data_IF_396153655791
#
_entry.id   IF_396153655791
#
_cell.length_a   1.000
_cell.length_b   1.000
_cell.length_c   1.000
_cell.angle_alpha   90.00
_cell.angle_beta   90.00
_cell.angle_gamma   90.00
#
_symmetry.space_group_name_H-M   'P 1'
#
loop_
_entity.id
_entity.type
_entity.pdbx_description
1 polymer ?
#
# COMPACT_ATOMS: atom_id res chain seq x y z
N UNK A 1 13.41 -3.65 4.50
CA UNK A 1 13.06 -5.15 4.72
C UNK A 1 12.32 -5.34 3.18
N UNK A 2 13.49 -5.91 2.36
CA UNK A 2 13.83 -6.20 0.94
C UNK A 2 12.56 -6.75 0.37
N UNK A 3 11.41 -7.56 0.95
CA UNK A 3 10.38 -8.10 -0.06
C UNK A 3 8.76 -7.16 -0.15
N UNK A 4 8.98 -6.03 -0.66
CA UNK A 4 7.79 -5.06 -0.37
C UNK A 4 8.06 -4.33 -1.43
N UNK A 5 6.79 -3.39 -1.40
CA UNK A 5 7.07 -2.07 -2.05
C UNK A 5 6.46 -0.51 -1.47
N UNK A 6 7.12 0.45 -1.51
CA UNK A 6 6.73 1.77 -1.14
C UNK A 6 6.36 2.80 -2.18
N UNK A 7 5.19 3.20 -1.83
CA UNK A 7 4.61 4.34 -2.40
C UNK A 7 4.61 5.35 -1.90
N UNK A 8 4.44 6.38 -2.26
CA UNK A 8 4.58 7.82 -1.45
C UNK A 8 3.52 8.57 -2.20
N UNK A 9 2.56 9.55 -1.37
CA UNK A 9 1.22 9.84 -1.84
C UNK A 9 1.30 11.28 -1.12
N UNK A 10 0.67 12.05 -2.04
CA UNK A 10 0.27 13.82 -0.79
C UNK A 10 -0.49 13.35 0.56
N UNK A 11 -0.78 14.19 1.08
CA UNK A 11 -1.33 13.44 2.70
C UNK A 11 -2.66 13.83 2.56
N UNK A 12 -3.77 15.05 1.89
CA UNK A 12 -4.70 14.83 1.45
C UNK A 12 -5.46 13.13 1.13
N UNK A 13 -4.39 12.53 0.56
CA UNK A 13 -5.25 11.15 0.21
C UNK A 13 -5.33 9.54 1.70
N UNK A 14 -4.70 10.64 2.90
CA UNK A 14 -5.47 9.68 3.63
C UNK A 14 -6.58 9.11 3.50
N UNK A 15 -7.62 9.48 3.59
CA UNK A 15 -8.85 8.83 4.28
C UNK A 15 -8.96 7.53 3.18
N UNK A 16 -8.34 7.65 1.72
CA UNK A 16 -8.84 7.55 1.06
C UNK A 16 -7.71 6.01 1.02
N UNK A 17 -6.11 6.30 1.55
CA UNK A 17 -5.71 4.88 1.57
C UNK A 17 -5.91 4.01 2.88
N UNK A 18 -6.50 4.34 3.86
CA UNK A 18 -7.46 3.57 4.99
C UNK A 18 -8.59 3.04 4.36
N UNK A 19 -9.41 3.50 3.41
CA UNK A 19 -10.14 2.58 2.68
C UNK A 19 -9.68 1.76 1.54
N UNK A 20 -9.11 2.00 1.20
CA UNK A 20 -7.96 1.11 0.38
C UNK A 20 -7.31 -0.40 1.44
N UNK A 21 -6.75 0.04 2.50
CA UNK A 21 -6.52 -0.80 3.29
C UNK A 21 -7.97 -1.78 4.09
N UNK A 22 -8.58 -0.61 3.91
CA UNK A 22 -9.90 -1.71 4.71
C UNK A 22 -10.54 -2.77 3.96
N UNK A 23 -10.53 -2.73 2.33
CA UNK A 23 -10.87 -3.33 1.53
C UNK A 23 -10.17 -4.37 1.43
N UNK A 24 -8.73 -4.20 1.23
CA UNK A 24 -7.92 -5.03 0.55
C UNK A 24 -7.22 -5.87 1.99
N UNK A 25 -7.72 -5.72 3.50
CA UNK A 25 -7.64 -6.87 4.31
C UNK A 25 -9.11 -7.67 4.32
N UNK A 26 -9.85 -7.22 3.56
CA UNK A 26 -10.83 -8.55 3.16
C UNK A 26 -10.63 -9.36 2.25
N UNK A 27 -9.88 -9.25 0.75
CA UNK A 27 -9.88 -9.47 -0.32
C UNK A 27 -8.79 -10.30 -0.16
N UNK A 28 -8.05 -9.76 0.13
CA UNK A 28 -6.25 -10.12 0.48
C UNK A 28 -5.27 -9.95 1.97
N UNK A 29 -5.82 -10.96 2.60
CA UNK A 29 -5.48 -11.09 4.20
C UNK A 29 -4.24 -11.28 4.70
N UNK A 30 -3.57 -11.95 3.59
CA UNK A 30 -1.92 -11.96 3.20
C UNK A 30 -0.98 -10.70 3.11
N UNK A 31 -1.84 -9.52 2.82
CA UNK A 31 -0.82 -8.89 2.66
C UNK A 31 -0.70 -7.54 3.79
N UNK A 32 0.36 -7.02 3.83
CA UNK A 32 1.31 -6.23 5.08
C UNK A 32 1.21 -4.94 4.59
N UNK A 33 0.47 -4.40 5.56
CA UNK A 33 0.55 -2.98 5.16
C UNK A 33 0.65 -2.07 6.65
N UNK A 34 2.10 -0.84 5.86
CA UNK A 34 2.18 0.26 6.97
C UNK A 34 2.16 1.41 6.42
N UNK A 35 1.33 2.32 7.19
CA UNK A 35 1.31 3.32 6.53
C UNK A 35 2.02 4.59 7.90
N UNK A 36 2.80 4.81 7.05
CA UNK A 36 3.82 6.36 7.54
C UNK A 36 2.90 7.69 7.35
N UNK A 37 2.92 8.61 8.56
CA UNK A 37 1.79 10.12 7.96
C UNK A 37 2.62 10.81 8.71
N UNK A 38 3.04 11.65 7.45
CA UNK A 38 4.08 12.39 8.25
C UNK A 38 3.35 13.96 9.05
N UNK A 39 3.58 14.78 9.84
CA UNK A 39 3.10 15.79 10.45
C UNK A 39 3.36 16.99 9.50
N UNK A 40 1.53 17.85 9.51
CA UNK A 40 2.01 18.97 8.81
C UNK A 40 0.99 18.75 7.76
N UNK A 41 0.24 17.82 7.68
CA UNK A 41 -0.16 17.49 5.99
C UNK A 41 0.79 16.98 5.20
N UNK A 42 1.67 16.31 5.82
CA UNK A 42 3.04 15.76 4.72
C UNK A 42 2.65 14.66 4.28
N UNK A 43 3.62 14.64 3.35
CA UNK A 43 3.44 13.11 2.39
C UNK A 43 3.18 11.90 3.25
N UNK A 44 2.25 10.80 2.80
CA UNK A 44 2.13 9.70 3.34
C UNK A 44 3.36 8.45 2.67
N UNK A 45 3.58 7.83 3.28
CA UNK A 45 4.06 6.46 3.18
C UNK A 45 3.03 5.44 3.19
N UNK A 46 3.05 4.56 2.06
CA UNK A 46 2.26 3.35 2.17
C UNK A 46 3.40 2.22 1.40
N UNK A 47 3.41 1.42 2.38
CA UNK A 47 3.99 -0.08 2.73
C UNK A 47 3.65 -0.84 2.37
N UNK A 48 3.59 -1.68 1.03
CA UNK A 48 3.23 -3.50 0.95
C UNK A 48 3.84 -4.06 1.12
N UNK A 49 4.27 -5.25 1.77
CA UNK A 49 4.53 -6.81 2.04
C UNK A 49 3.53 -8.01 2.26
N UNK A 50 4.17 -9.15 1.68
CA UNK A 50 3.45 -10.41 2.10
C UNK A 50 4.55 -11.08 2.49
N UNK A 51 4.15 -12.50 3.05
CA UNK A 51 4.85 -13.50 3.40
C UNK A 51 5.12 -14.25 2.31
N UNK A 52 6.36 -14.14 2.26
CA UNK A 52 7.35 -14.74 0.97
C UNK A 52 7.56 -14.02 0.07
N UNK A 53 8.35 -14.48 -1.11
CA UNK A 53 8.50 -14.45 -1.82
C UNK A 53 7.74 -13.85 -2.90
N UNK A 54 7.32 -12.47 -2.71
CA UNK A 54 5.87 -12.08 -2.94
C UNK A 54 6.13 -11.21 -4.08
N UNK A 55 7.31 -10.33 -4.32
CA UNK A 55 7.67 -8.99 -5.64
C UNK A 55 7.29 -9.52 -6.54
N UNK A 56 7.36 -10.99 -7.34
CA UNK A 56 6.67 -10.85 -8.46
C UNK A 56 4.47 -10.84 -8.73
N UNK A 57 4.33 -12.27 -7.87
CA UNK A 57 2.68 -11.94 -7.30
C UNK A 57 2.61 -10.12 -6.69
N UNK A 58 3.08 -9.80 -6.20
CA UNK A 58 2.81 -8.00 -6.10
C UNK A 58 2.77 -7.12 -7.71
N UNK A 59 4.07 -7.49 -7.91
CA UNK A 59 3.94 -6.36 -9.05
C UNK A 59 2.72 -6.52 -9.92
N UNK A 60 2.37 -7.88 -10.43
CA UNK A 60 1.88 -8.17 -11.34
C UNK A 60 0.22 -7.51 -10.75
N UNK A 61 -0.41 -7.82 -9.82
CA UNK A 61 -1.86 -7.35 -8.71
C UNK A 61 -1.75 -5.72 -8.21
N UNK A 62 -0.83 -5.32 -7.95
CA UNK A 62 -0.52 -3.83 -7.74
C UNK A 62 -0.31 -3.02 -8.77
N UNK A 63 0.18 -3.57 -10.18
CA UNK A 63 0.06 -2.65 -11.46
C UNK A 63 -1.14 -2.43 -11.69
N UNK A 64 -2.38 -3.36 -11.41
CA UNK A 64 -3.63 -3.24 -12.01
C UNK A 64 -4.63 -2.22 -10.91
N UNK A 65 -3.97 -1.87 -9.69
CA UNK A 65 -4.84 -0.68 -8.82
C UNK A 65 -4.29 0.62 -8.56
N UNK A 66 -2.86 0.37 -9.33
CA UNK A 66 -2.28 1.69 -9.06
C UNK A 66 -2.04 2.13 -10.34
N UNK A 67 -2.04 1.87 -11.48
CA UNK A 67 -2.05 2.00 -12.81
C UNK A 67 -3.29 2.58 -13.79
N UNK A 68 -4.36 1.89 -13.18
CA UNK A 68 -6.32 2.58 -13.23
C UNK A 68 -6.73 3.65 -12.70
N UNK A 69 -5.91 4.80 -11.96
CA UNK A 69 -6.81 5.87 -11.77
C UNK A 69 -5.42 6.97 -11.34
#
# INVERSE_FOLDING_TARGET
MPDGFAYRFDGKHYALLADFITNERRCCPFLFFKLDVAPYQGPIWLHLTAKGDVKPFLREEIGHYIVER
#
